data_IF_625500730339
#
_entry.id   IF_625500730339
#
_cell.length_a   1.000
_cell.length_b   1.000
_cell.length_c   1.000
_cell.angle_alpha   90.00
_cell.angle_beta   90.00
_cell.angle_gamma   90.00
#
_symmetry.space_group_name_H-M   'P 1'
#
loop_
_entity.id
_entity.type
_entity.pdbx_description
1 polymer ?
#
# COMPACT_ATOMS: atom_id res chain seq x y z
N UNK A 1 -20.64 -10.91 8.59
CA UNK A 1 -19.66 -10.45 7.21
C UNK A 1 -18.62 -11.50 6.76
N UNK A 2 -18.93 -11.95 5.61
CA UNK A 2 -17.98 -12.92 4.79
C UNK A 2 -16.48 -12.39 5.03
N UNK A 3 -16.16 -13.04 4.18
CA UNK A 3 -14.54 -12.38 3.84
C UNK A 3 -13.93 -11.54 2.55
N UNK A 4 -14.93 -11.86 1.70
CA UNK A 4 -15.27 -10.90 0.53
C UNK A 4 -15.70 -9.43 1.22
N UNK A 5 -17.03 -9.47 2.20
CA UNK A 5 -17.29 -8.12 2.47
C UNK A 5 -16.84 -7.75 3.27
N UNK A 6 -15.67 -8.26 4.21
CA UNK A 6 -14.32 -7.62 4.71
C UNK A 6 -13.49 -6.85 3.73
N UNK A 7 -12.97 -7.59 2.90
CA UNK A 7 -12.16 -6.51 1.92
C UNK A 7 -12.85 -5.07 0.92
N UNK A 8 -14.31 -6.05 0.59
CA UNK A 8 -14.62 -4.75 0.21
C UNK A 8 -14.99 -3.48 1.33
N UNK A 9 -15.59 -3.78 2.37
CA UNK A 9 -15.50 -2.49 3.29
C UNK A 9 -14.06 -1.63 3.60
N UNK A 10 -12.88 -2.82 3.80
CA UNK A 10 -11.58 -2.03 4.18
C UNK A 10 -11.09 -0.86 2.50
N UNK A 11 -11.62 -1.70 1.15
CA UNK A 11 -10.99 -1.11 -0.18
C UNK A 11 -12.16 0.48 0.46
N UNK A 12 -13.15 0.35 0.62
CA UNK A 12 -14.46 1.61 0.62
C UNK A 12 -13.79 2.30 1.90
N UNK A 13 -13.33 1.79 2.78
CA UNK A 13 -12.74 2.58 3.35
C UNK A 13 -11.68 3.93 3.07
N UNK A 14 -10.43 2.89 2.53
CA UNK A 14 -9.43 3.24 1.84
C UNK A 14 -9.86 4.46 1.03
N UNK A 15 -10.49 4.28 0.18
CA UNK A 15 -11.14 5.51 -0.74
C UNK A 15 -11.59 6.44 -0.41
N UNK A 16 -12.51 6.42 1.02
CA UNK A 16 -13.01 7.42 1.48
C UNK A 16 -12.37 8.48 2.60
N UNK A 17 -11.21 8.08 2.49
CA UNK A 17 -9.88 8.00 3.09
C UNK A 17 -9.15 9.45 2.10
N UNK A 18 -8.81 8.43 0.96
CA UNK A 18 -8.10 8.94 0.01
C UNK A 18 -8.41 9.92 -0.56
N UNK A 19 -10.13 10.31 -0.72
CA UNK A 19 -10.97 11.40 -1.03
C UNK A 19 -10.81 12.54 -0.02
N UNK A 20 -10.52 12.05 0.84
CA UNK A 20 -10.86 13.62 2.09
C UNK A 20 -9.05 13.62 2.49
N UNK A 21 -8.52 12.84 2.39
CA UNK A 21 -7.16 13.46 1.94
C UNK A 21 -6.35 13.85 1.04
N UNK A 22 -7.15 13.79 -0.28
CA UNK A 22 -6.91 14.38 -1.53
C UNK A 22 -6.04 16.02 -1.53
N UNK A 23 -6.78 16.90 -1.14
CA UNK A 23 -6.62 18.23 -1.09
C UNK A 23 -5.43 18.44 0.32
N UNK A 24 -5.15 17.64 0.79
CA UNK A 24 -3.57 17.46 1.93
C UNK A 24 -2.08 18.06 1.42
N UNK A 25 -1.55 19.20 1.71
CA UNK A 25 -0.80 19.11 1.47
C UNK A 25 0.81 18.23 0.83
N UNK A 26 0.55 17.08 1.14
CA UNK A 26 1.24 15.98 0.97
C UNK A 26 0.91 15.64 -0.20
N UNK A 27 -0.58 14.83 -0.32
CA UNK A 27 -1.10 14.37 -1.53
C UNK A 27 -1.27 15.21 -2.97
N UNK A 28 -1.22 16.92 -2.19
CA UNK A 28 -0.85 17.83 -3.25
C UNK A 28 0.36 17.88 -3.95
N UNK A 29 1.94 17.84 -3.35
CA UNK A 29 3.13 17.83 -4.17
C UNK A 29 3.24 16.11 -4.19
N UNK A 30 2.71 15.41 -3.99
CA UNK A 30 2.99 14.01 -4.64
C UNK A 30 2.20 14.07 -6.35
N UNK A 31 1.05 14.49 -6.11
CA UNK A 31 0.75 14.86 -7.54
C UNK A 31 0.82 15.95 -8.37
N UNK A 32 1.93 16.75 -8.49
CA UNK A 32 2.78 17.51 -8.46
C UNK A 32 4.01 17.16 -9.42
N UNK A 33 4.41 15.68 -8.60
CA UNK A 33 5.42 14.94 -9.15
C UNK A 33 5.61 14.57 -10.47
N UNK A 34 4.33 14.16 -11.29
CA UNK A 34 3.86 13.82 -12.45
C UNK A 34 2.69 13.02 -12.83
N UNK A 35 2.71 12.48 -13.75
CA UNK A 35 1.42 11.89 -13.90
C UNK A 35 1.15 10.60 -14.78
N UNK A 36 2.84 9.58 -14.63
CA UNK A 36 2.61 8.53 -15.00
C UNK A 36 2.23 7.20 -14.01
N UNK A 37 1.94 6.69 -14.12
CA UNK A 37 1.36 5.31 -13.21
C UNK A 37 1.86 5.39 -11.53
N UNK A 38 3.19 5.42 -11.57
CA UNK A 38 4.08 5.61 -10.60
C UNK A 38 3.81 6.35 -9.48
N UNK A 39 3.80 8.16 -10.56
CA UNK A 39 3.23 9.04 -9.35
C UNK A 39 2.03 9.08 -9.34
N UNK A 40 1.08 8.30 -10.21
CA UNK A 40 -0.17 8.78 -9.45
C UNK A 40 -0.58 7.17 -8.27
N UNK A 41 -0.15 6.20 -8.29
CA UNK A 41 -0.15 5.19 -7.23
C UNK A 41 0.58 6.25 -5.82
N UNK A 42 1.66 6.69 -6.15
CA UNK A 42 2.37 7.38 -4.42
C UNK A 42 1.37 8.43 -4.83
N UNK A 43 0.72 9.52 -5.75
CA UNK A 43 -0.55 10.51 -4.89
C UNK A 43 -0.97 10.13 -4.16
N UNK A 44 -1.59 8.79 -5.21
CA UNK A 44 -3.32 8.02 -4.32
C UNK A 44 -2.62 7.59 -3.13
N UNK A 45 -1.61 7.00 -2.64
CA UNK A 45 -1.28 6.34 -1.59
C UNK A 45 -1.03 7.28 -0.36
N UNK A 46 -0.59 8.85 -0.87
CA UNK A 46 -0.73 9.98 0.06
C UNK A 46 -1.55 10.32 0.57
N UNK A 47 -2.74 10.36 -0.68
CA UNK A 47 -4.17 11.20 0.09
C UNK A 47 -5.01 10.04 0.80
N UNK A 48 -4.39 8.77 0.27
CA UNK A 48 -5.36 7.90 1.40
C UNK A 48 -4.54 7.39 2.82
N UNK A 49 -3.56 8.02 3.18
CA UNK A 49 -2.95 7.76 4.22
C UNK A 49 -2.60 8.59 4.89
N UNK A 50 -2.77 9.65 4.73
CA UNK A 50 -2.31 11.50 5.41
C UNK A 50 -3.24 11.72 6.41
N UNK A 51 -4.32 11.39 6.51
CA UNK A 51 -5.09 11.54 7.59
C UNK A 51 -4.91 10.25 8.71
N UNK A 52 -4.09 9.27 8.45
CA UNK A 52 -4.34 7.98 9.87
C UNK A 52 -5.63 8.06 10.03
N UNK A 53 -6.43 8.17 9.38
CA UNK A 53 -7.83 7.71 9.86
C UNK A 53 -8.09 5.47 8.57
N UNK A 54 -7.35 5.25 8.00
CA UNK A 54 -7.30 4.26 6.88
C UNK A 54 -7.06 3.45 8.05
N UNK A 55 -7.25 2.01 7.90
CA UNK A 55 -7.82 0.82 8.29
C UNK A 55 -6.07 0.05 9.55
N UNK A 56 -6.54 0.02 10.20
CA UNK A 56 -5.15 -0.18 11.36
C UNK A 56 -5.37 -1.69 11.43
N UNK A 57 -4.29 -2.67 11.29
CA UNK A 57 -4.30 -4.03 11.69
C UNK A 57 -2.89 -4.14 12.86
N UNK A 58 -3.49 -4.16 14.26
CA UNK A 58 -3.15 -3.71 15.38
C UNK A 58 -1.73 -5.09 15.04
N UNK A 59 -2.36 -6.31 15.43
CA UNK A 59 -1.51 -7.17 15.29
C UNK A 59 0.15 -7.55 14.20
N UNK A 60 0.29 -6.40 13.35
CA UNK A 60 1.31 -6.21 12.80
C UNK A 60 1.77 -4.87 12.94
N UNK A 61 0.88 -3.91 13.29
CA UNK A 61 1.12 -2.59 13.66
C UNK A 61 0.87 -1.91 12.46
N UNK A 62 0.24 -2.29 11.06
CA UNK A 62 0.40 -2.04 9.97
C UNK A 62 -0.85 -0.88 9.70
N UNK A 63 -0.86 -0.02 8.67
CA UNK A 63 -1.84 0.23 7.23
C UNK A 63 -2.13 -0.91 6.02
N UNK A 64 -3.09 -1.74 6.33
CA UNK A 64 -2.82 -2.76 5.21
C UNK A 64 -3.54 -2.40 3.61
N UNK A 65 -3.84 -1.51 3.84
CA UNK A 65 -4.77 -0.79 2.23
C UNK A 65 -3.79 0.31 1.90
N UNK A 66 -3.21 0.89 2.92
CA UNK A 66 -2.81 2.35 2.34
C UNK A 66 -1.63 1.74 0.81
N UNK A 67 -0.57 0.86 1.22
CA UNK A 67 0.16 0.80 0.23
C UNK A 67 -0.36 -0.56 -1.12
N UNK A 68 -1.27 -1.02 -0.73
CA UNK A 68 -2.26 -1.98 -1.47
C UNK A 68 -3.10 -1.61 -2.48
N UNK A 69 -3.60 -0.86 -1.70
CA UNK A 69 -4.79 0.02 -2.65
C UNK A 69 -4.72 0.49 -3.64
N UNK A 70 -3.79 1.71 -3.96
CA UNK A 70 -3.12 2.55 -5.04
C UNK A 70 -3.01 1.48 -5.92
N UNK A 71 -2.11 0.93 -5.79
CA UNK A 71 -1.73 -0.36 -6.37
C UNK A 71 -2.98 -1.27 -7.29
N UNK A 72 -3.26 -1.91 -6.59
CA UNK A 72 -4.46 -2.32 -7.11
C UNK A 72 -5.36 -1.74 -7.79
N UNK A 73 -5.70 -1.05 -7.62
CA UNK A 73 -6.88 0.13 -8.71
C UNK A 73 -6.19 0.56 -9.86
N UNK A 74 -4.95 1.77 -9.70
CA UNK A 74 -4.35 2.23 -10.98
C UNK A 74 -3.82 1.25 -11.87
N UNK A 75 -2.99 0.11 -11.57
CA UNK A 75 -2.58 -1.14 -12.07
C UNK A 75 -4.09 -1.53 -12.84
N UNK A 76 -4.94 -2.08 -12.20
CA UNK A 76 -5.70 -2.70 -13.04
C UNK A 76 -6.29 -1.79 -13.84
N UNK A 77 -6.94 -0.46 -13.68
CA UNK A 77 -7.18 0.41 -14.50
C UNK A 77 -6.77 0.88 -15.89
N UNK A 78 -5.13 0.60 -15.44
CA UNK A 78 -4.27 1.06 -16.64
C UNK A 78 -4.06 -0.38 -17.63
N UNK A 79 -4.77 -1.53 -16.83
CA UNK A 79 -4.67 -2.60 -18.25
C UNK A 79 -6.34 -2.80 -18.37
N UNK A 80 -7.31 -1.72 -18.24
CA UNK A 80 -8.27 -2.15 -18.64
C UNK A 80 -9.02 -3.17 -17.69
N UNK A 81 -8.62 -3.84 -16.83
CA UNK A 81 -9.70 -4.73 -16.04
C UNK A 81 -10.69 -4.49 -14.79
N UNK A 82 -11.54 -5.40 -14.70
CA UNK A 82 -12.43 -5.17 -14.15
C UNK A 82 -12.67 -5.38 -12.61
N UNK A 83 -13.75 -4.93 -11.32
CA UNK A 83 -13.65 -4.62 -10.49
C UNK A 83 -13.34 -5.75 -9.66
N UNK A 84 -13.66 -7.03 -10.24
CA UNK A 84 -13.40 -8.39 -9.85
C UNK A 84 -12.22 -8.74 -9.74
N UNK A 85 -10.99 -8.51 -10.68
CA UNK A 85 -9.71 -8.46 -10.95
C UNK A 85 -8.95 -7.68 -9.47
N UNK A 86 -9.42 -6.39 -9.50
CA UNK A 86 -9.20 -5.07 -8.35
C UNK A 86 -9.47 -6.06 -7.27
N UNK A 87 -10.29 -6.48 -6.94
CA UNK A 87 -10.39 -6.81 -5.61
C UNK A 87 -9.72 -8.31 -5.44
N UNK A 88 -9.83 -9.33 -6.11
CA UNK A 88 -8.83 -10.09 -5.88
C UNK A 88 -7.16 -10.05 -5.66
N UNK A 89 -6.57 -9.22 -6.42
CA UNK A 89 -5.57 -8.36 -6.37
C UNK A 89 -5.14 -7.76 -4.89
N UNK A 90 -6.38 -6.78 -4.80
CA UNK A 90 -6.32 -6.30 -3.61
C UNK A 90 -5.99 -7.29 -2.42
N UNK A 91 -7.24 -7.87 -2.20
CA UNK A 91 -7.04 -9.29 -1.45
C UNK A 91 -5.51 -10.25 -0.91
N UNK A 92 -5.62 -10.59 -1.98
CA UNK A 92 -4.28 -11.30 -1.96
C UNK A 92 -2.48 -10.34 -1.71
N UNK A 93 -2.96 -8.82 -1.94
CA UNK A 93 -1.58 -7.86 -1.45
C UNK A 93 -1.60 -7.41 0.02
N UNK A 94 -3.02 -7.18 0.71
CA UNK A 94 -3.49 -6.93 2.02
C UNK A 94 -3.32 -8.22 2.87
N UNK A 95 -3.46 -9.29 2.45
CA UNK A 95 -3.30 -10.83 3.26
C UNK A 95 -1.84 -10.74 3.15
N UNK A 96 -0.95 -10.62 1.96
CA UNK A 96 0.37 -10.37 2.06
C UNK A 96 1.11 -10.06 2.98
N UNK A 97 0.40 -8.17 3.11
CA UNK A 97 1.19 -7.02 3.88
C UNK A 97 0.59 -7.04 5.44
N UNK A 98 -0.59 -8.31 5.78
CA UNK A 98 -1.16 -8.79 6.49
C UNK A 98 -0.06 -9.48 7.43
N UNK A 99 0.53 -10.60 6.58
CA UNK A 99 0.92 -11.81 7.14
C UNK A 99 2.67 -11.45 7.47
N UNK A 100 3.42 -10.62 6.36
CA UNK A 100 3.94 -9.91 6.86
C UNK A 100 4.50 -9.19 8.28
N UNK A 101 3.52 -8.43 8.21
CA UNK A 101 3.46 -7.52 9.39
C UNK A 101 3.47 -8.30 10.82
N UNK A 102 2.58 -9.58 11.11
CA UNK A 102 2.40 -9.91 12.00
C UNK A 102 3.80 -11.03 12.25
N UNK A 103 4.48 -11.39 11.18
CA UNK A 103 5.51 -12.28 11.48
C UNK A 103 6.78 -11.41 11.71
N UNK A 104 6.78 -10.26 11.26
CA UNK A 104 7.96 -9.09 12.26
C UNK A 104 7.43 -8.40 13.12
N UNK A 105 6.35 -8.30 13.70
CA UNK A 105 6.13 -8.19 14.84
C UNK A 105 6.18 -8.50 16.42
N UNK A 106 7.12 -7.86 17.08
CA UNK A 106 7.48 -6.45 16.89
C UNK A 106 8.88 -5.89 16.58
N UNK A 107 9.56 -7.06 16.09
CA UNK A 107 11.00 -6.84 15.92
C UNK A 107 10.84 -5.14 14.74
N UNK A 108 10.36 -5.80 13.74
CA UNK A 108 10.72 -4.68 12.85
C UNK A 108 10.34 -3.14 14.23
N UNK A 109 9.12 -3.38 14.44
CA UNK A 109 8.51 -2.19 14.69
C UNK A 109 10.05 -1.38 16.26
N UNK A 110 10.04 -2.58 16.77
CA UNK A 110 11.46 -1.99 18.08
C UNK A 110 12.43 -1.68 16.90
N UNK A 111 12.76 -1.93 16.06
CA UNK A 111 14.37 -1.67 15.34
C UNK A 111 13.91 -0.54 14.57
N UNK A 112 13.00 0.68 14.33
CA UNK A 112 12.84 1.85 13.99
C UNK A 112 11.99 1.49 12.69
N UNK A 113 11.89 -0.06 12.33
CA UNK A 113 11.07 0.04 10.75
C UNK A 113 9.45 0.86 10.78
N UNK A 114 8.91 1.02 10.04
CA UNK A 114 7.63 1.51 9.69
C UNK A 114 7.01 0.09 8.85
N UNK A 115 6.26 -0.38 9.62
CA UNK A 115 6.01 -2.33 9.04
C UNK A 115 4.97 -1.92 7.82
N UNK A 116 4.01 -0.83 8.31
CA UNK A 116 3.29 -0.54 6.22
C UNK A 116 3.94 -0.09 5.69
N UNK A 117 5.34 0.67 5.70
CA UNK A 117 6.03 0.80 4.16
C UNK A 117 6.64 -0.60 3.71
N UNK A 118 7.21 -1.02 5.07
CA UNK A 118 8.35 -2.27 4.57
C UNK A 118 7.69 -3.50 4.21
N UNK A 119 6.62 -3.97 4.82
CA UNK A 119 5.43 -4.84 4.15
C UNK A 119 4.42 -4.76 3.37
N UNK A 120 4.27 -3.52 3.00
CA UNK A 120 3.52 -2.89 1.99
C UNK A 120 4.05 -2.84 0.75
N UNK A 121 5.43 -2.94 0.73
CA UNK A 121 6.15 -2.65 -0.71
C UNK A 121 6.29 -4.31 -1.27
N UNK A 122 6.02 -5.30 -0.16
CA UNK A 122 6.24 -6.66 -0.76
C UNK A 122 4.48 -7.19 -1.38
N UNK A 123 3.58 -6.67 -0.36
CA UNK A 123 1.94 -6.75 -0.93
C UNK A 123 1.74 -6.02 -1.91
N UNK A 124 2.15 -4.48 -2.57
CA UNK A 124 1.93 -4.37 -3.23
C UNK A 124 2.23 -5.00 -4.72
N UNK A 125 3.59 -5.62 -4.67
CA UNK A 125 4.06 -6.43 -5.48
C UNK A 125 3.66 -7.89 -5.81
N UNK A 126 2.66 -8.68 -4.85
CA UNK A 126 1.52 -9.58 -4.46
C UNK A 126 0.21 -9.02 -5.20
N UNK A 127 -0.25 -8.07 -5.29
CA UNK A 127 -1.10 -7.53 -6.03
C UNK A 127 -1.26 -7.07 -7.65
N UNK A 128 0.25 -6.75 -7.67
CA UNK A 128 0.72 -6.34 -9.25
C UNK A 128 0.62 -7.62 -10.14
N UNK A 129 1.72 -8.30 -9.48
CA UNK A 129 1.95 -9.89 -10.11
C UNK A 129 0.56 -10.74 -10.22
N UNK A 130 -0.44 -10.17 -9.68
CA UNK A 130 -1.65 -11.26 -9.64
C UNK A 130 -2.35 -10.24 -10.65
N UNK A 131 -2.45 -8.96 -11.09
CA UNK A 131 -2.92 -8.19 -12.35
C UNK A 131 -2.49 -8.62 -13.34
N UNK A 132 -0.81 -8.86 -13.34
CA UNK A 132 -0.22 -9.35 -14.50
C UNK A 132 -0.27 -10.44 -15.20
N UNK A 133 -0.93 -11.38 -13.96
CA UNK A 133 -1.05 -12.58 -14.39
C UNK A 133 0.68 -13.23 -14.67
N UNK A 134 1.09 -13.00 -13.61
CA UNK A 134 2.56 -13.32 -13.35
C UNK A 134 2.40 -14.91 -12.91
N UNK A 135 3.74 -15.93 -13.46
CA UNK A 135 3.84 -17.03 -12.84
C UNK A 135 4.34 -17.32 -11.41
N UNK A 136 4.30 -18.56 -11.06
CA UNK A 136 4.88 -18.61 -9.37
C UNK A 136 6.16 -17.82 -9.26
N UNK A 137 7.24 -18.26 -10.62
CA UNK A 137 8.73 -17.86 -10.51
C UNK A 137 8.94 -16.24 -11.11
N UNK A 138 8.22 -15.67 -11.04
CA UNK A 138 7.86 -14.49 -11.58
C UNK A 138 7.54 -13.52 -10.29
N UNK A 139 6.50 -14.41 -9.91
CA UNK A 139 6.16 -13.78 -8.61
C UNK A 139 6.76 -13.46 -7.30
N UNK A 140 7.47 -14.90 -7.12
CA UNK A 140 8.74 -14.59 -6.60
C UNK A 140 9.76 -13.61 -6.51
N UNK A 141 9.72 -13.79 -8.04
CA UNK A 141 10.99 -12.84 -8.52
C UNK A 141 10.74 -11.32 -8.01
N UNK A 142 9.17 -10.93 -8.08
CA UNK A 142 8.76 -9.34 -8.11
C UNK A 142 8.86 -9.54 -6.37
N UNK A 143 8.41 -10.07 -5.93
CA UNK A 143 8.58 -10.23 -4.27
C UNK A 143 10.02 -10.03 -3.44
N UNK A 144 11.02 -10.57 -4.95
CA UNK A 144 12.66 -10.58 -3.95
C UNK A 144 12.66 -9.23 -4.38
N UNK A 145 12.05 -8.39 -5.73
CA UNK A 145 12.69 -6.90 -5.81
C UNK A 145 12.41 -6.26 -5.25
N UNK A 146 10.87 -6.42 -4.66
CA UNK A 146 10.50 -5.78 -3.53
C UNK A 146 10.95 -5.58 -2.48
N UNK A 147 11.34 -6.71 -1.94
CA UNK A 147 12.22 -6.79 -0.43
C UNK A 147 13.10 -5.90 -0.51
N UNK A 148 13.60 -5.94 -1.34
CA UNK A 148 15.29 -5.80 -1.25
C UNK A 148 14.86 -3.53 -1.96
N UNK A 149 14.20 -3.24 -1.94
CA UNK A 149 13.22 -2.04 -2.08
C UNK A 149 12.27 -1.48 -0.57
N UNK A 150 12.48 -2.50 -0.26
CA UNK A 150 11.45 -2.17 0.93
C UNK A 150 12.17 -1.43 2.15
N UNK A 151 11.63 -0.72 3.00
CA UNK A 151 11.96 0.83 3.42
C UNK A 151 10.84 1.27 4.02
N UNK A 152 11.45 2.14 5.42
CA UNK A 152 10.31 3.39 5.78
C UNK A 152 10.82 3.81 7.38
N UNK A 153 11.05 4.49 7.86
CA UNK A 153 11.40 4.74 9.02
C UNK A 153 10.34 4.79 10.06
N UNK A 154 10.35 4.35 11.37
CA UNK A 154 9.25 5.37 12.17
C UNK A 154 9.94 6.88 12.93
N UNK A 155 11.38 7.16 12.90
CA UNK A 155 11.64 8.19 12.93
C UNK A 155 10.67 9.25 12.05
N UNK A 156 10.36 8.96 11.53
CA UNK A 156 9.32 10.29 10.47
C UNK A 156 8.08 10.39 10.82
N UNK A 157 7.46 9.82 12.18
CA UNK A 157 6.90 10.15 13.21
C UNK A 157 6.29 11.03 13.94
N UNK A 158 5.18 11.94 13.67
CA UNK A 158 5.12 13.23 14.98
C UNK A 158 5.98 14.54 13.74
N UNK A 159 6.63 14.52 13.06
CA UNK A 159 7.88 15.53 12.85
C UNK A 159 6.95 15.69 11.13
N UNK A 160 8.09 17.48 11.06
CA UNK A 160 7.37 18.33 9.86
C UNK A 160 8.55 17.48 8.48
N UNK A 161 8.57 16.33 8.55
CA UNK A 161 8.94 15.39 7.70
C UNK A 161 8.14 13.95 7.82
N UNK A 162 6.88 14.45 7.94
CA UNK A 162 5.51 13.44 6.88
C UNK A 162 5.72 13.36 5.61
N UNK A 163 6.44 13.34 4.87
CA UNK A 163 6.80 13.35 3.46
C UNK A 163 7.48 12.14 3.09
N UNK A 164 8.16 11.63 4.28
CA UNK A 164 9.05 10.27 4.33
C UNK A 164 7.47 9.04 4.47
N UNK A 165 6.54 9.75 5.58
CA UNK A 165 5.30 8.49 4.99
C UNK A 165 4.57 8.30 3.75
N UNK A 166 5.19 8.93 3.01
CA UNK A 166 4.16 9.15 1.78
C UNK A 166 5.32 8.42 0.52
N UNK A 167 6.65 8.46 0.98
CA UNK A 167 7.29 7.44 0.25
C UNK A 167 7.52 6.20 0.68
N UNK A 168 6.96 5.63 1.67
CA UNK A 168 6.56 4.00 1.99
C UNK A 168 5.65 4.15 1.35
N UNK A 169 4.42 4.69 0.62
CA UNK A 169 3.96 4.26 -0.34
C UNK A 169 4.56 4.08 -1.88
N UNK A 170 5.34 5.35 -2.13
CA UNK A 170 6.44 5.18 -3.37
C UNK A 170 7.82 4.37 -3.46
N UNK A 171 7.66 3.12 -2.53
CA UNK A 171 8.58 2.13 -2.23
C UNK A 171 8.03 0.73 -2.93
N UNK A 172 6.56 0.78 -3.71
CA UNK A 172 6.50 0.24 -4.61
C UNK A 172 6.91 0.40 -5.98
N UNK A 173 7.91 1.18 -5.99
CA UNK A 173 9.08 1.72 -7.38
C UNK A 173 9.34 -0.26 -8.04
#
# INVERSE_FOLDING_TARGET
MTDEERYRTALLDWLACANAGAAEPAARAAREAGDGLLERVTAAGAAGHVLDYDDTYLPGLAHLSAPVAPAALLLAAELGLDVAAVLAAYCAGFEATGALARAGHPALYERGWHPTAVCGTVGSAVAGARLLALDPAQTDSACAIALVRAGGLRASFGSDATLPLYRSTASAR
#
